data_IF_674882887732
#
_entry.id   IF_674882887732
#
_cell.length_a   1.000
_cell.length_b   1.000
_cell.length_c   1.000
_cell.angle_alpha   90.00
_cell.angle_beta   90.00
_cell.angle_gamma   90.00
#
_symmetry.space_group_name_H-M   'P 1'
#
loop_
_entity.id
_entity.type
_entity.pdbx_description
1 polymer ?
#
# COMPACT_ATOMS: atom_id res chain seq x y z
N UNK A 1 -14.84 -29.29 28.74
CA UNK A 1 -13.76 -29.09 29.65
C UNK A 1 -13.26 -27.29 29.84
N UNK A 2 -13.49 -26.73 28.57
CA UNK A 2 -13.07 -25.34 28.45
C UNK A 2 -13.94 -24.39 28.99
N UNK A 3 -15.58 -24.75 29.12
CA UNK A 3 -16.26 -23.84 29.84
C UNK A 3 -15.98 -23.61 31.63
N UNK A 4 -15.12 -24.14 32.07
CA UNK A 4 -15.23 -23.94 33.48
C UNK A 4 -14.41 -22.96 33.86
N UNK A 5 -13.36 -22.55 32.19
CA UNK A 5 -12.02 -21.36 32.95
C UNK A 5 -12.59 -20.15 32.48
N UNK A 6 -14.03 -19.62 32.03
CA UNK A 6 -14.84 -18.84 31.77
C UNK A 6 -15.91 -18.78 33.43
N UNK A 7 -15.99 -19.49 34.44
CA UNK A 7 -16.96 -19.48 35.34
C UNK A 7 -16.47 -18.45 36.18
N UNK A 8 -17.58 -18.26 36.58
CA UNK A 8 -17.19 -17.27 38.34
C UNK A 8 -16.62 -18.35 39.57
N UNK A 9 -16.85 -19.69 39.11
CA UNK A 9 -16.90 -20.90 40.26
C UNK A 9 -15.42 -21.67 39.42
N UNK A 10 -14.54 -21.05 38.83
CA UNK A 10 -13.38 -21.25 38.64
C UNK A 10 -12.31 -21.28 39.49
N UNK A 11 -12.67 -20.35 40.41
CA UNK A 11 -11.61 -20.36 41.78
C UNK A 11 -12.03 -20.97 42.64
N UNK A 12 -13.42 -21.51 42.96
CA UNK A 12 -13.69 -22.44 44.04
C UNK A 12 -13.15 -24.15 43.31
N UNK A 13 -13.54 -23.70 42.03
CA UNK A 13 -13.10 -25.36 41.85
C UNK A 13 -11.43 -25.50 41.69
N UNK A 14 -10.86 -24.43 41.51
CA UNK A 14 -9.13 -24.74 41.30
C UNK A 14 -8.63 -24.37 43.26
N UNK A 15 -9.49 -24.04 44.08
CA UNK A 15 -9.17 -24.00 45.21
C UNK A 15 -9.83 -25.60 45.63
N UNK A 16 -10.94 -26.09 45.51
CA UNK A 16 -10.94 -27.56 45.63
C UNK A 16 -10.38 -28.67 45.34
N UNK A 17 -9.42 -28.47 43.83
CA UNK A 17 -8.11 -29.31 43.81
C UNK A 17 -6.59 -29.11 43.86
N UNK A 18 -6.98 -27.86 44.65
CA UNK A 18 -5.71 -27.37 45.64
C UNK A 18 -6.06 -28.18 47.23
N UNK A 19 -6.49 -27.81 48.07
CA UNK A 19 -7.37 -28.47 48.69
C UNK A 19 -7.16 -29.82 49.40
N UNK A 20 -7.18 -30.22 48.62
CA UNK A 20 -7.38 -32.50 48.01
C UNK A 20 -6.31 -32.78 47.94
N UNK A 21 -5.11 -31.61 47.98
CA UNK A 21 -3.98 -32.27 47.88
C UNK A 21 -2.37 -31.79 47.92
N UNK A 22 -1.65 -32.05 49.35
CA UNK A 22 -0.52 -31.76 49.90
C UNK A 22 0.45 -32.52 48.47
N UNK A 23 0.69 -33.10 47.75
CA UNK A 23 1.15 -34.23 47.13
C UNK A 23 1.09 -33.62 45.42
N UNK A 24 0.40 -32.97 44.89
CA UNK A 24 0.32 -32.52 43.05
C UNK A 24 0.34 -30.75 42.73
N UNK A 25 0.87 -30.57 43.51
CA UNK A 25 0.89 -28.82 43.78
C UNK A 25 2.09 -28.53 42.38
N UNK A 26 3.08 -29.23 42.52
CA UNK A 26 3.53 -29.11 41.68
C UNK A 26 3.40 -29.61 40.23
N UNK A 27 3.00 -30.60 40.14
CA UNK A 27 2.11 -31.09 39.01
C UNK A 27 1.35 -30.56 38.00
N UNK A 28 0.24 -29.33 39.13
CA UNK A 28 -0.41 -28.24 38.73
C UNK A 28 0.28 -27.29 37.89
N UNK A 29 1.12 -26.60 38.96
CA UNK A 29 2.14 -25.77 38.81
C UNK A 29 2.88 -25.48 37.04
N UNK A 30 3.28 -26.79 36.99
CA UNK A 30 4.07 -27.31 35.90
C UNK A 30 3.25 -27.17 34.19
N UNK A 31 1.63 -28.32 34.73
CA UNK A 31 0.89 -27.77 33.61
C UNK A 31 0.58 -26.41 33.43
N UNK A 32 0.43 -25.83 34.34
CA UNK A 32 -0.28 -24.23 34.68
C UNK A 32 1.32 -23.08 33.40
N UNK A 33 2.53 -23.75 33.51
CA UNK A 33 3.72 -23.30 33.00
C UNK A 33 3.79 -23.57 31.69
N UNK A 34 3.04 -24.47 31.20
CA UNK A 34 3.56 -25.06 29.92
C UNK A 34 2.25 -24.42 29.45
N UNK A 35 1.11 -24.65 29.55
CA UNK A 35 0.18 -23.92 28.78
C UNK A 35 -0.03 -22.21 28.98
N UNK A 36 0.51 -21.71 29.76
CA UNK A 36 0.97 -20.27 29.72
C UNK A 36 2.29 -20.09 28.55
N UNK A 37 3.61 -20.61 28.64
CA UNK A 37 4.02 -21.01 27.29
C UNK A 37 3.92 -21.07 26.36
N UNK A 38 2.95 -22.40 26.13
CA UNK A 38 1.97 -22.93 24.92
C UNK A 38 1.13 -21.77 24.51
N UNK A 39 0.25 -20.75 25.29
CA UNK A 39 -0.18 -19.78 24.46
C UNK A 39 0.80 -18.56 24.80
N UNK A 40 1.80 -18.32 25.14
CA UNK A 40 2.32 -17.47 24.38
C UNK A 40 3.16 -17.52 23.16
N UNK A 41 3.55 -18.60 22.55
CA UNK A 41 4.00 -19.08 21.58
C UNK A 41 3.46 -19.34 20.31
N UNK A 42 2.06 -19.65 20.53
CA UNK A 42 0.57 -19.41 19.49
C UNK A 42 0.42 -18.02 19.50
N UNK A 43 0.19 -17.19 20.35
CA UNK A 43 -0.21 -15.84 20.40
C UNK A 43 1.15 -15.22 19.92
N UNK A 44 2.20 -15.11 20.09
CA UNK A 44 3.89 -14.44 19.22
C UNK A 44 3.62 -15.26 17.51
N UNK A 45 3.37 -16.46 17.06
CA UNK A 45 2.90 -17.09 15.81
C UNK A 45 1.85 -15.98 15.82
N UNK A 46 0.68 -16.31 16.22
CA UNK A 46 -0.70 -15.94 15.10
C UNK A 46 -0.12 -14.44 14.93
N UNK A 47 0.43 -13.38 16.15
CA UNK A 47 0.91 -12.01 16.09
C UNK A 47 1.61 -11.80 14.69
N UNK A 48 2.44 -12.64 15.01
CA UNK A 48 3.99 -12.56 12.99
C UNK A 48 3.07 -12.49 11.99
N UNK A 49 2.13 -13.71 11.85
CA UNK A 49 1.67 -14.26 10.85
C UNK A 49 0.42 -13.24 10.28
N UNK A 50 -0.32 -12.62 11.48
CA UNK A 50 -1.10 -11.12 10.72
C UNK A 50 -0.69 -10.46 10.51
N UNK A 51 0.07 -9.91 11.39
CA UNK A 51 1.55 -8.55 10.94
C UNK A 51 2.38 -8.55 9.77
N UNK A 52 2.22 -9.98 9.79
CA UNK A 52 3.19 -9.80 7.99
C UNK A 52 1.84 -10.09 6.53
N UNK A 53 0.98 -10.52 7.54
CA UNK A 53 -0.22 -10.66 5.90
C UNK A 53 -0.88 -9.73 5.60
N UNK A 54 -1.07 -8.50 6.89
CA UNK A 54 -1.73 -7.79 6.84
C UNK A 54 -0.63 -6.50 5.95
N UNK A 55 0.71 -6.28 6.67
CA UNK A 55 1.52 -5.57 6.20
C UNK A 55 1.91 -5.66 4.36
N UNK A 56 2.04 -7.16 4.20
CA UNK A 56 2.10 -7.33 3.01
C UNK A 56 0.98 -7.15 1.97
N UNK A 57 -0.29 -7.44 2.06
CA UNK A 57 -1.36 -6.77 1.81
C UNK A 57 -1.52 -5.45 1.62
N UNK A 58 -1.44 -4.32 2.73
CA UNK A 58 -1.67 -2.74 2.71
C UNK A 58 -0.04 -2.41 1.70
N UNK A 59 0.89 -2.88 2.09
CA UNK A 59 2.06 -2.01 1.14
C UNK A 59 2.17 -2.44 -0.10
N UNK A 60 1.17 -3.78 -0.63
CA UNK A 60 1.26 -4.17 -1.95
C UNK A 60 -0.32 -3.11 -2.43
N UNK A 61 -1.30 -3.20 -1.61
CA UNK A 61 -2.22 -2.57 -2.46
C UNK A 61 -1.91 -1.18 -2.52
N UNK A 62 -1.70 -0.46 -1.09
CA UNK A 62 -0.69 1.25 -1.39
C UNK A 62 0.01 1.43 -2.97
N UNK A 63 1.35 0.39 -2.60
CA UNK A 63 2.29 0.73 -3.73
C UNK A 63 1.62 0.39 -4.87
N UNK A 64 0.59 -0.52 -5.18
CA UNK A 64 -0.06 -0.53 -6.86
C UNK A 64 -1.00 0.46 -6.92
N UNK A 65 -1.77 0.53 -6.21
CA UNK A 65 -2.74 2.35 -6.27
C UNK A 65 -2.06 3.52 -6.44
N UNK A 66 -0.90 4.23 -5.55
CA UNK A 66 -0.06 4.82 -5.92
C UNK A 66 1.09 5.12 -6.96
N UNK A 67 1.81 3.64 -7.41
CA UNK A 67 2.41 3.41 -9.02
C UNK A 67 1.36 4.09 -10.23
N UNK A 68 0.04 3.31 -10.24
CA UNK A 68 -0.96 3.20 -11.18
C UNK A 68 -1.63 5.07 -11.37
N UNK A 69 -1.52 5.25 -10.21
CA UNK A 69 -2.17 6.88 -10.43
C UNK A 69 -1.47 7.53 -10.52
N UNK A 70 0.25 7.67 -9.92
CA UNK A 70 1.38 8.82 -10.81
C UNK A 70 1.16 8.24 -12.09
N UNK A 71 2.13 7.05 -12.33
CA UNK A 71 1.59 6.77 -13.61
C UNK A 71 0.79 7.00 -14.93
N UNK A 72 -0.53 7.08 -14.56
CA UNK A 72 -1.48 7.36 -15.63
C UNK A 72 -1.27 8.89 -15.40
N UNK A 73 -0.96 9.86 -14.52
CA UNK A 73 -1.40 11.25 -14.61
C UNK A 73 -0.08 11.76 -15.08
N UNK A 74 0.88 11.48 -14.88
CA UNK A 74 1.96 11.49 -15.44
C UNK A 74 2.13 11.63 -16.98
N UNK A 75 1.45 10.26 -17.67
CA UNK A 75 1.21 9.68 -18.97
C UNK A 75 0.64 10.52 -20.06
N UNK A 76 -0.77 10.86 -18.71
CA UNK A 76 -1.86 11.68 -19.52
C UNK A 76 -1.04 13.06 -19.51
N UNK A 77 -0.69 13.89 -18.93
CA UNK A 77 0.11 14.92 -18.83
C UNK A 77 1.28 15.20 -20.08
N UNK A 78 1.83 14.44 -19.55
CA UNK A 78 3.28 14.04 -20.88
C UNK A 78 2.35 14.07 -22.51
N UNK A 79 1.46 12.97 -22.56
CA UNK A 79 0.80 13.30 -23.88
C UNK A 79 -0.08 14.14 -24.38
N UNK A 80 -0.62 14.98 -23.71
CA UNK A 80 -1.07 16.49 -23.84
C UNK A 80 -0.21 17.31 -24.49
N UNK A 81 0.75 17.27 -23.29
CA UNK A 81 1.88 18.23 -23.82
C UNK A 81 2.77 18.41 -25.09
N UNK A 82 2.89 16.96 -25.41
CA UNK A 82 3.54 16.35 -26.40
C UNK A 82 2.36 16.80 -27.77
N UNK A 83 1.50 16.13 -27.91
CA UNK A 83 0.22 16.89 -28.97
C UNK A 83 0.33 18.07 -28.58
N UNK A 84 0.09 18.72 -27.83
CA UNK A 84 -0.12 20.44 -27.83
C UNK A 84 0.97 20.69 -29.06
N UNK A 85 2.17 20.88 -28.73
CA UNK A 85 3.70 20.76 -29.30
C UNK A 85 3.76 19.86 -30.93
N UNK A 86 2.96 19.22 -31.28
CA UNK A 86 3.14 18.50 -32.34
C UNK A 86 2.42 19.33 -32.90
N UNK A 87 1.00 19.05 -32.65
CA UNK A 87 0.04 20.10 -33.38
C UNK A 87 0.58 21.67 -33.34
N UNK A 88 1.09 22.44 -32.60
CA UNK A 88 1.87 23.83 -32.66
C UNK A 88 2.52 23.43 -34.05
N UNK A 89 3.89 22.55 -34.18
CA UNK A 89 4.53 22.45 -35.14
C UNK A 89 4.20 21.89 -36.16
N UNK A 90 2.98 21.31 -36.38
CA UNK A 90 2.04 21.18 -38.16
C UNK A 90 1.41 21.90 -38.22
N UNK A 91 0.85 23.14 -37.75
CA UNK A 91 -0.07 24.11 -37.92
C UNK A 91 1.22 24.84 -38.53
N UNK A 92 2.59 25.23 -37.53
CA UNK A 92 3.71 26.25 -38.34
C UNK A 92 3.95 25.60 -39.94
N UNK A 93 4.49 24.47 -39.77
CA UNK A 93 5.02 23.88 -41.13
C UNK A 93 3.79 24.02 -42.35
N UNK A 94 2.68 24.16 -42.18
CA UNK A 94 2.03 24.21 -42.89
C UNK A 94 1.31 25.55 -43.37
N UNK A 95 1.66 26.58 -42.67
CA UNK A 95 1.95 28.02 -42.70
C UNK A 95 2.96 28.04 -43.23
N UNK A 96 4.07 27.63 -43.07
CA UNK A 96 5.35 27.96 -43.89
C UNK A 96 5.21 27.75 -45.19
N UNK A 97 4.92 26.57 -45.74
CA UNK A 97 4.56 26.21 -46.97
C UNK A 97 3.63 26.94 -47.94
N UNK A 98 2.90 27.74 -46.98
CA UNK A 98 1.69 28.72 -47.40
C UNK A 98 2.47 29.63 -47.68
N UNK A 99 3.64 29.93 -47.30
CA UNK A 99 3.98 31.79 -47.61
C UNK A 99 3.49 32.79 -46.23
N UNK A 100 3.18 32.37 -45.45
CA UNK A 100 2.66 33.19 -44.18
C UNK A 100 4.15 33.31 -43.53
N UNK A 101 3.96 34.87 -43.21
CA UNK A 101 5.40 35.43 -42.57
C UNK A 101 5.13 34.84 -40.93
N UNK A 102 6.64 34.91 -40.50
CA UNK A 102 7.18 34.09 -39.74
C UNK A 102 6.47 34.82 -38.41
N UNK A 103 5.93 36.37 -38.15
CA UNK A 103 5.35 36.49 -36.88
C UNK A 103 4.39 36.17 -36.80
N UNK A 104 3.34 36.05 -38.00
CA UNK A 104 2.23 35.74 -37.44
C UNK A 104 1.96 34.26 -37.50
N UNK A 105 3.28 33.60 -37.77
CA UNK A 105 3.29 31.95 -37.66
C UNK A 105 3.70 31.76 -35.90
N UNK A 106 4.37 32.50 -35.14
CA UNK A 106 4.63 33.03 -34.01
C UNK A 106 3.27 32.91 -33.34
N UNK A 107 2.86 34.43 -33.47
CA UNK A 107 1.60 34.54 -32.84
C UNK A 107 0.28 33.70 -32.73
N UNK A 108 0.51 32.99 -34.07
CA UNK A 108 -0.35 32.00 -34.29
C UNK A 108 -0.28 30.57 -33.74
N UNK A 109 0.64 29.98 -33.23
CA UNK A 109 1.21 28.92 -33.06
C UNK A 109 1.59 28.77 -31.51
N UNK A 110 2.26 29.88 -30.91
CA UNK A 110 3.01 29.88 -29.57
C UNK A 110 4.41 29.64 -29.63
N UNK A 111 5.46 29.45 -30.92
CA UNK A 111 6.09 28.61 -30.94
C UNK A 111 7.20 30.08 -31.48
N UNK A 112 8.69 29.62 -30.69
CA UNK A 112 9.32 30.82 -30.68
C UNK A 112 9.77 30.80 -32.28
N UNK A 113 10.78 32.00 -32.36
CA UNK A 113 11.24 32.18 -33.54
C UNK A 113 12.09 30.88 -34.03
N UNK A 114 13.14 30.42 -32.85
CA UNK A 114 13.98 29.47 -33.45
C UNK A 114 13.68 28.33 -33.61
N UNK A 115 12.45 28.38 -32.99
CA UNK A 115 11.17 26.85 -33.14
C UNK A 115 10.88 26.80 -34.86
N UNK A 116 10.63 27.98 -34.83
CA UNK A 116 9.60 28.15 -36.40
C UNK A 116 10.21 28.49 -37.46
N UNK A 117 11.94 28.88 -37.21
CA UNK A 117 12.76 28.59 -38.26
C UNK A 117 13.69 27.03 -38.31
N UNK A 118 13.47 26.26 -37.28
CA UNK A 118 13.72 25.04 -36.96
C UNK A 118 12.95 23.98 -38.14
N UNK A 119 11.79 24.64 -38.26
CA UNK A 119 10.61 23.93 -38.98
C UNK A 119 11.21 23.93 -40.95
N UNK A 120 11.72 25.05 -41.02
CA UNK A 120 12.10 25.01 -42.84
C UNK A 120 12.61 24.18 -43.03
#
# INVERSE_FOLDING_TARGET
>A
MFAIMDSPHFEQVLQQLIEQVDNHREVIMSIAQRLHEKGREEGILQGIQQGMSQGMQQGISQGISQGMQQGISQGISQGIQQGEKQAANNIARSLLKNGVNIELIMESTGLSREEVLSLQ
#
